data_IF_186636322790
#
_entry.id   IF_186636322790
#
_cell.length_a   1.000
_cell.length_b   1.000
_cell.length_c   1.000
_cell.angle_alpha   90.00
_cell.angle_beta   90.00
_cell.angle_gamma   90.00
#
_symmetry.space_group_name_H-M   'P 1'
#
loop_
_entity.id
_entity.type
_entity.pdbx_description
1 polymer ?
#
# COMPACT_ATOMS: atom_id res chain seq x y z
N UNK A 1 22.52 -2.33 -18.41
CA UNK A 1 22.66 -3.00 -18.91
C UNK A 1 23.40 -2.84 -20.06
N UNK A 2 23.94 -2.17 -20.62
CA UNK A 2 24.20 -2.10 -21.90
C UNK A 2 25.94 -2.03 -21.70
N UNK A 3 26.17 -1.19 -20.37
CA UNK A 3 27.50 -0.80 -19.86
C UNK A 3 28.21 -2.19 -19.67
N UNK A 4 27.56 -3.16 -19.12
CA UNK A 4 27.72 -4.58 -18.33
C UNK A 4 28.20 -5.72 -19.25
N UNK A 5 27.05 -5.91 -20.60
CA UNK A 5 26.77 -6.46 -21.77
C UNK A 5 28.62 -6.16 -21.95
N UNK A 6 28.80 -4.90 -22.61
CA UNK A 6 30.04 -4.19 -22.86
C UNK A 6 31.25 -4.69 -22.20
N UNK A 7 31.37 -4.65 -20.49
CA UNK A 7 32.16 -5.07 -19.89
C UNK A 7 32.71 -6.56 -19.71
N UNK A 8 31.73 -6.91 -20.00
CA UNK A 8 32.07 -8.63 -20.24
C UNK A 8 32.58 -8.79 -21.13
N UNK A 9 32.11 -8.12 -22.51
CA UNK A 9 32.50 -8.48 -24.00
C UNK A 9 33.85 -8.32 -23.99
N UNK A 10 34.61 -7.28 -23.49
CA UNK A 10 35.71 -6.16 -23.28
C UNK A 10 36.46 -7.86 -22.08
N UNK A 11 36.00 -8.28 -20.86
CA UNK A 11 36.64 -9.45 -20.52
C UNK A 11 37.02 -10.73 -21.45
N UNK A 12 36.24 -10.94 -22.40
CA UNK A 12 35.93 -11.95 -23.22
C UNK A 12 37.49 -12.09 -24.29
N UNK A 13 37.08 -10.92 -24.82
CA UNK A 13 38.53 -10.58 -25.79
C UNK A 13 39.63 -10.18 -25.27
N UNK A 14 39.45 -9.54 -24.01
CA UNK A 14 41.15 -9.94 -23.05
C UNK A 14 41.92 -11.37 -22.57
N UNK A 15 40.68 -11.71 -22.75
CA UNK A 15 40.75 -13.34 -21.81
C UNK A 15 40.94 -14.05 -23.09
N UNK A 16 40.54 -14.30 -24.52
CA UNK A 16 40.91 -14.82 -25.63
C UNK A 16 42.47 -14.37 -26.11
N UNK A 17 43.10 -13.15 -26.16
CA UNK A 17 43.94 -12.16 -25.90
C UNK A 17 45.34 -13.02 -25.00
N UNK A 18 44.90 -13.59 -24.08
CA UNK A 18 45.50 -13.89 -23.23
C UNK A 18 45.86 -15.61 -23.47
N UNK A 19 45.10 -15.89 -23.78
CA UNK A 19 45.01 -17.83 -24.23
C UNK A 19 46.03 -17.83 -25.82
N UNK A 20 45.80 -16.66 -26.36
CA UNK A 20 46.76 -17.10 -27.79
C UNK A 20 48.11 -16.68 -27.01
N UNK A 21 48.11 -15.74 -25.96
CA UNK A 21 49.56 -15.42 -25.38
C UNK A 21 50.22 -16.71 -24.81
N UNK A 22 49.81 -17.45 -23.91
CA UNK A 22 49.75 -18.43 -23.25
C UNK A 22 50.34 -19.58 -23.74
N UNK A 23 49.58 -20.01 -25.16
CA UNK A 23 49.96 -20.88 -26.35
C UNK A 23 51.16 -20.34 -26.73
N UNK A 24 51.42 -19.74 -27.16
CA UNK A 24 52.76 -18.99 -27.42
C UNK A 24 53.82 -19.42 -26.80
N UNK A 25 53.86 -18.87 -25.70
CA UNK A 25 54.54 -19.60 -24.05
C UNK A 25 54.74 -21.28 -24.13
N UNK A 26 53.67 -22.08 -24.21
CA UNK A 26 53.23 -23.11 -24.66
C UNK A 26 54.52 -23.96 -25.51
N UNK A 27 54.06 -23.39 -26.31
CA UNK A 27 55.31 -23.06 -27.71
C UNK A 27 56.79 -23.55 -27.77
N UNK A 28 57.14 -22.03 -27.29
CA UNK A 28 58.50 -21.90 -26.43
C UNK A 28 58.44 -22.89 -25.38
N UNK A 29 57.77 -23.21 -24.95
CA UNK A 29 58.68 -24.11 -23.90
C UNK A 29 58.74 -25.70 -24.24
N UNK A 30 58.37 -25.78 -25.82
CA UNK A 30 58.30 -27.13 -26.13
C UNK A 30 59.47 -26.91 -27.53
N UNK A 31 59.87 -26.17 -27.60
CA UNK A 31 60.81 -25.90 -28.53
C UNK A 31 62.08 -25.70 -27.78
N UNK A 32 62.35 -25.41 -26.55
CA UNK A 32 63.38 -25.17 -25.99
C UNK A 32 63.22 -26.50 -24.87
N UNK A 33 62.51 -27.60 -25.00
CA UNK A 33 63.03 -28.87 -24.51
C UNK A 33 63.34 -29.43 -25.98
N UNK A 34 62.59 -29.22 -26.72
CA UNK A 34 63.71 -30.03 -27.71
C UNK A 34 65.49 -29.32 -28.17
N UNK A 35 65.27 -28.51 -27.73
CA UNK A 35 67.16 -27.65 -27.75
C UNK A 35 67.74 -28.20 -26.94
N UNK A 36 66.67 -28.67 -25.45
CA UNK A 36 67.62 -29.23 -24.93
C UNK A 36 68.16 -31.03 -24.72
N UNK A 37 67.07 -31.47 -25.62
CA UNK A 37 67.18 -32.40 -25.91
C UNK A 37 68.30 -32.89 -27.10
N UNK A 38 68.44 -31.76 -28.05
CA UNK A 38 69.64 -31.89 -29.40
C UNK A 38 71.10 -31.53 -28.19
N UNK A 39 70.77 -30.70 -27.28
CA UNK A 39 72.12 -30.27 -26.67
C UNK A 39 72.64 -31.72 -25.02
N UNK A 40 71.71 -32.65 -24.51
CA UNK A 40 71.92 -33.53 -23.96
C UNK A 40 72.36 -34.84 -25.37
N UNK A 41 71.89 -34.73 -26.79
CA UNK A 41 72.27 -35.89 -27.41
C UNK A 41 73.97 -35.69 -27.49
N UNK A 42 74.05 -34.14 -28.36
CA UNK A 42 75.28 -33.21 -28.48
C UNK A 42 76.68 -33.64 -27.44
N UNK A 43 75.48 -33.39 -25.91
CA UNK A 43 76.82 -33.59 -24.92
C UNK A 43 77.33 -35.25 -24.66
N UNK A 44 76.50 -35.74 -24.41
CA UNK A 44 76.59 -37.55 -24.90
C UNK A 44 77.55 -37.52 -26.14
N UNK A 45 77.61 -37.50 -26.95
CA UNK A 45 78.30 -37.13 -28.36
C UNK A 45 79.93 -37.04 -28.00
N UNK A 46 79.86 -36.06 -27.24
CA UNK A 46 81.11 -35.35 -26.97
C UNK A 46 82.30 -36.19 -25.80
N UNK A 47 80.86 -37.22 -24.82
CA UNK A 47 81.88 -38.49 -23.99
C UNK A 47 81.99 -37.38 -22.70
N UNK A 48 83.59 -37.38 -22.21
CA UNK A 48 83.66 -36.97 -20.87
C UNK A 48 84.14 -35.02 -21.11
N UNK A 49 83.92 -35.12 -21.99
CA UNK A 49 84.25 -33.14 -22.34
C UNK A 49 82.41 -32.79 -22.28
N UNK A 50 81.76 -33.95 -22.10
CA UNK A 50 80.55 -33.39 -22.45
C UNK A 50 79.67 -33.17 -20.71
N UNK A 51 80.15 -34.13 -20.28
CA UNK A 51 79.25 -34.28 -18.98
C UNK A 51 79.12 -32.74 -18.24
N UNK A 52 79.60 -31.56 -17.73
CA UNK A 52 79.10 -31.19 -17.21
C UNK A 52 78.18 -30.02 -17.99
N UNK A 53 78.29 -30.34 -19.49
CA UNK A 53 76.60 -29.91 -20.47
C UNK A 53 75.34 -30.95 -20.30
N UNK A 54 75.75 -32.16 -20.06
CA UNK A 54 74.76 -32.90 -20.33
C UNK A 54 73.64 -32.99 -18.73
N UNK A 55 74.40 -32.34 -17.82
CA UNK A 55 73.51 -32.08 -16.90
C UNK A 55 72.77 -30.79 -17.04
N UNK A 56 73.64 -29.51 -17.43
CA UNK A 56 72.58 -28.38 -17.68
C UNK A 56 71.58 -28.24 -18.78
N UNK A 57 71.73 -29.66 -20.01
CA UNK A 57 71.05 -30.05 -20.71
C UNK A 57 69.75 -30.47 -20.04
N UNK A 58 69.85 -31.21 -19.20
CA UNK A 58 68.89 -31.98 -18.41
C UNK A 58 67.81 -31.12 -17.59
N UNK A 59 68.32 -29.91 -16.61
CA UNK A 59 68.17 -29.03 -16.50
C UNK A 59 67.18 -27.69 -16.90
N UNK A 60 67.60 -27.69 -17.77
CA UNK A 60 66.87 -26.72 -18.68
C UNK A 60 65.66 -27.45 -19.63
N UNK A 61 65.75 -28.75 -19.66
CA UNK A 61 64.77 -29.75 -20.36
C UNK A 61 63.46 -29.62 -19.14
N UNK A 62 63.97 -30.23 -17.68
CA UNK A 62 63.32 -30.41 -16.61
C UNK A 62 62.22 -29.08 -16.47
N UNK A 63 62.94 -27.43 -16.73
CA UNK A 63 62.53 -26.05 -16.45
C UNK A 63 61.55 -26.02 -18.00
N UNK A 64 61.91 -26.35 -18.91
CA UNK A 64 60.87 -26.38 -20.03
C UNK A 64 59.45 -27.29 -19.84
N UNK A 65 59.78 -28.61 -19.31
CA UNK A 65 58.69 -29.11 -18.62
C UNK A 65 57.79 -28.65 -18.01
N UNK A 66 58.10 -28.35 -16.72
CA UNK A 66 57.37 -26.92 -15.96
C UNK A 66 56.77 -25.98 -16.87
N UNK A 67 57.54 -25.48 -17.61
CA UNK A 67 56.91 -24.27 -17.71
C UNK A 67 56.02 -24.34 -18.81
N UNK A 68 55.75 -25.54 -19.90
CA UNK A 68 54.45 -26.32 -20.07
C UNK A 68 53.31 -26.23 -19.62
N UNK A 69 53.59 -27.11 -18.48
CA UNK A 69 52.41 -27.80 -17.67
C UNK A 69 51.84 -26.54 -16.73
N UNK A 70 52.70 -25.25 -16.28
CA UNK A 70 52.17 -24.08 -16.27
C UNK A 70 51.35 -23.27 -17.18
N UNK A 71 51.51 -23.34 -18.12
CA UNK A 71 51.36 -22.40 -19.25
C UNK A 71 49.61 -23.39 -19.47
N UNK A 72 49.83 -25.02 -19.34
CA UNK A 72 48.42 -25.57 -19.69
C UNK A 72 47.52 -25.23 -18.85
N UNK A 73 47.94 -24.95 -17.39
CA UNK A 73 47.17 -24.76 -16.08
C UNK A 73 46.52 -23.88 -16.11
N UNK A 74 47.14 -22.55 -16.61
CA UNK A 74 47.07 -21.45 -16.99
C UNK A 74 45.84 -21.09 -17.40
N UNK A 75 46.04 -21.89 -18.78
CA UNK A 75 44.98 -21.71 -20.30
C UNK A 75 43.99 -22.37 -19.45
N UNK A 76 43.43 -23.03 -18.83
CA UNK A 76 42.53 -24.08 -18.27
C UNK A 76 41.99 -22.98 -17.35
N UNK A 77 42.75 -22.21 -16.41
CA UNK A 77 42.16 -20.93 -15.34
C UNK A 77 40.93 -20.44 -16.07
N UNK A 78 41.99 -19.51 -17.57
CA UNK A 78 41.22 -18.52 -18.62
C UNK A 78 39.56 -19.42 -19.34
N UNK A 79 40.05 -20.15 -19.36
CA UNK A 79 38.52 -21.16 -20.15
C UNK A 79 37.55 -20.93 -19.08
N UNK A 80 37.99 -21.67 -18.03
CA UNK A 80 37.04 -21.51 -16.96
C UNK A 80 36.58 -19.98 -16.34
N UNK A 81 37.34 -19.07 -16.45
CA UNK A 81 37.72 -17.77 -16.28
C UNK A 81 35.96 -17.08 -17.15
N UNK A 82 36.03 -17.76 -19.01
CA UNK A 82 35.53 -17.03 -19.91
C UNK A 82 34.15 -17.99 -19.56
N UNK A 83 33.75 -18.82 -19.32
CA UNK A 83 32.91 -19.84 -19.04
C UNK A 83 32.21 -18.77 -17.72
N UNK A 84 32.50 -18.62 -16.48
CA UNK A 84 31.85 -18.23 -15.74
C UNK A 84 31.56 -16.85 -16.16
N UNK A 85 32.14 -15.75 -16.90
CA UNK A 85 31.86 -14.65 -17.37
C UNK A 85 30.51 -14.68 -18.29
N UNK A 86 30.36 -15.89 -19.83
CA UNK A 86 29.35 -16.05 -20.20
C UNK A 86 27.89 -16.62 -19.23
N UNK A 87 28.33 -17.60 -18.59
CA UNK A 87 26.95 -17.52 -16.97
C UNK A 87 26.64 -16.30 -16.56
N UNK A 88 27.60 -15.43 -16.40
CA UNK A 88 26.83 -14.25 -15.53
C UNK A 88 26.23 -13.01 -16.78
N UNK A 89 26.78 -13.35 -18.05
CA UNK A 89 26.02 -12.54 -19.26
C UNK A 89 23.91 -13.48 -19.28
N UNK A 90 24.38 -14.41 -19.01
CA UNK A 90 22.87 -15.16 -19.40
C UNK A 90 22.21 -14.50 -17.93
N UNK A 91 22.50 -15.13 -16.69
CA UNK A 91 21.96 -14.52 -15.64
C UNK A 91 21.72 -12.43 -15.48
N UNK A 92 22.43 -11.97 -16.27
CA UNK A 92 22.09 -10.78 -16.05
C UNK A 92 21.34 -10.55 -16.91
N UNK A 93 21.00 -11.29 -18.08
CA UNK A 93 19.81 -11.27 -18.88
C UNK A 93 18.50 -11.65 -18.33
N UNK A 94 18.82 -12.79 -17.65
CA UNK A 94 17.25 -12.99 -17.03
C UNK A 94 16.70 -12.19 -16.17
N UNK A 95 17.85 -11.25 -15.24
CA UNK A 95 17.86 -10.17 -13.80
C UNK A 95 16.61 -8.90 -14.81
N UNK A 96 17.47 -8.76 -16.09
CA UNK A 96 16.89 -7.47 -16.91
C UNK A 96 15.33 -7.86 -17.47
N UNK A 97 14.92 -9.29 -17.38
CA UNK A 97 14.02 -9.64 -17.80
C UNK A 97 12.34 -9.36 -16.63
N UNK A 98 12.93 -9.84 -15.54
CA UNK A 98 12.68 -9.76 -14.53
C UNK A 98 11.91 -8.33 -13.55
N UNK A 99 13.24 -6.92 -13.89
CA UNK A 99 13.14 -5.96 -14.09
C UNK A 99 12.01 -5.22 -14.69
N UNK A 100 12.12 -5.64 -16.45
CA UNK A 100 10.85 -5.19 -17.41
C UNK A 100 9.59 -5.64 -16.65
N UNK A 101 9.22 -6.94 -16.15
CA UNK A 101 8.74 -7.42 -15.60
C UNK A 101 8.00 -6.12 -14.37
N UNK A 102 8.91 -6.14 -13.35
CA UNK A 102 8.59 -5.05 -12.56
C UNK A 102 8.20 -3.63 -12.92
N UNK A 103 9.09 -3.03 -13.88
CA UNK A 103 8.41 -2.23 -14.38
C UNK A 103 6.60 -1.99 -14.73
N UNK A 104 6.49 -2.82 -15.78
CA UNK A 104 5.34 -2.79 -15.80
C UNK A 104 3.99 -3.32 -14.98
N UNK A 105 4.42 -3.85 -13.85
CA UNK A 105 3.82 -4.00 -12.81
C UNK A 105 3.44 -2.50 -11.82
N UNK A 106 4.83 -1.90 -11.87
CA UNK A 106 4.47 -0.82 -10.94
C UNK A 106 3.72 0.70 -12.22
N UNK A 107 3.60 0.24 -13.45
CA UNK A 107 2.40 1.22 -14.36
C UNK A 107 1.26 1.05 -14.10
N UNK A 108 0.87 -0.89 -13.92
CA UNK A 108 -0.30 -0.90 -13.56
C UNK A 108 -0.80 -0.32 -12.01
N UNK A 109 -0.41 -0.38 -11.17
CA UNK A 109 -0.40 0.36 -9.66
C UNK A 109 -0.81 1.65 -10.30
N UNK A 110 0.28 2.28 -10.71
CA UNK A 110 -0.07 3.53 -11.07
C UNK A 110 -1.30 4.45 -11.76
N UNK A 111 -1.80 2.91 -12.91
CA UNK A 111 -2.89 3.18 -13.58
C UNK A 111 -4.14 3.09 -12.19
N UNK A 112 -4.01 2.44 -10.96
CA UNK A 112 -5.23 1.52 -10.29
C UNK A 112 -5.43 2.74 -9.16
N UNK A 113 -3.66 3.59 -9.28
CA UNK A 113 -3.95 4.64 -7.91
C UNK A 113 -4.48 5.85 -8.88
N UNK A 114 -4.97 5.71 -10.25
CA UNK A 114 -5.32 6.92 -10.82
C UNK A 114 -6.86 6.61 -10.77
N UNK A 115 -7.24 5.41 -10.71
CA UNK A 115 -8.83 4.66 -10.97
C UNK A 115 -9.08 5.18 -9.66
N UNK A 116 -8.48 4.88 -8.74
CA UNK A 116 -8.49 4.97 -7.02
C UNK A 116 -9.10 6.80 -6.89
N UNK A 117 -8.15 7.74 -7.36
CA UNK A 117 -8.27 8.83 -7.11
C UNK A 117 -9.42 9.34 -8.04
N UNK A 118 -9.74 8.91 -9.03
CA UNK A 118 -10.91 9.55 -9.41
C UNK A 118 -12.26 9.08 -9.01
N UNK A 119 -12.23 7.96 -8.65
CA UNK A 119 -13.73 7.19 -8.35
C UNK A 119 -13.36 7.90 -6.82
N UNK A 120 -12.80 8.04 -6.18
CA UNK A 120 -12.48 9.10 -4.77
C UNK A 120 -13.46 10.24 -4.72
N UNK A 121 -12.55 11.17 -6.01
CA UNK A 121 -13.48 12.39 -6.25
C UNK A 121 -15.06 12.39 -6.91
N UNK A 122 -15.07 11.61 -7.57
CA UNK A 122 -17.05 11.19 -7.59
C UNK A 122 -17.80 10.83 -6.20
N UNK A 123 -16.98 9.88 -5.72
CA UNK A 123 -17.59 9.66 -3.97
C UNK A 123 -17.93 10.72 -3.31
N UNK A 124 -16.70 12.17 -3.37
CA UNK A 124 -16.74 13.26 -2.52
C UNK A 124 -18.05 14.10 -3.00
N UNK A 125 -18.24 13.91 -4.36
CA UNK A 125 -19.58 15.04 -4.98
C UNK A 125 -20.27 14.08 -4.79
N UNK A 126 -20.76 12.96 -4.48
CA UNK A 126 -21.88 12.14 -4.32
C UNK A 126 -22.34 12.29 -2.96
N UNK A 127 -21.29 12.49 -1.63
CA UNK A 127 -21.31 12.83 -0.41
C UNK A 127 -22.14 13.90 -0.52
N UNK A 128 -21.33 14.86 -1.12
CA UNK A 128 -21.85 16.38 -1.09
C UNK A 128 -23.31 16.75 -1.68
N UNK A 129 -23.61 15.70 -2.72
CA UNK A 129 -25.52 15.53 -2.93
C UNK A 129 -25.95 15.14 -1.60
N UNK A 130 -25.68 13.84 -1.09
CA UNK A 130 -26.21 13.61 -0.08
C UNK A 130 -26.29 14.83 1.18
N UNK A 131 -25.55 15.07 1.52
CA UNK A 131 -25.71 16.64 2.28
C UNK A 131 -26.70 16.89 2.42
N UNK A 132 -26.65 17.83 0.95
CA UNK A 132 -27.67 18.90 0.72
C UNK A 132 -29.15 17.98 0.85
N UNK A 133 -29.22 17.08 0.21
CA UNK A 133 -30.53 16.42 0.03
C UNK A 133 -31.58 15.79 1.72
N UNK A 134 -30.23 15.37 2.60
CA UNK A 134 -30.43 15.44 4.18
C UNK A 134 -30.67 16.83 4.52
N UNK A 135 -30.11 17.74 3.93
CA UNK A 135 -30.15 19.48 4.58
C UNK A 135 -31.87 19.62 4.25
N UNK A 136 -32.17 19.23 3.00
CA UNK A 136 -33.43 19.32 2.37
C UNK A 136 -34.56 18.76 3.35
N UNK A 137 -34.67 17.07 3.14
CA UNK A 137 -35.60 16.60 4.25
C UNK A 137 -35.57 17.19 5.78
N UNK A 138 -34.00 17.22 6.46
CA UNK A 138 -34.22 18.20 7.82
C UNK A 138 -35.13 19.52 7.58
N UNK A 139 -35.12 20.24 6.75
CA UNK A 139 -36.16 21.59 6.66
C UNK A 139 -37.65 21.11 6.51
N UNK A 140 -37.45 20.14 5.61
CA UNK A 140 -39.39 19.69 5.54
C UNK A 140 -39.74 18.77 7.08
N UNK A 141 -38.79 17.74 7.51
CA UNK A 141 -38.86 17.58 9.10
C UNK A 141 -39.36 18.68 10.27
N UNK A 142 -38.82 19.70 9.74
CA UNK A 142 -38.92 21.05 10.98
C UNK A 142 -40.08 21.30 10.52
N UNK A 143 -40.45 21.73 9.29
CA UNK A 143 -41.87 22.41 8.95
C UNK A 143 -43.11 21.37 9.02
N UNK A 144 -42.89 20.02 9.15
CA UNK A 144 -43.94 19.32 9.49
C UNK A 144 -44.22 19.56 10.81
N UNK A 145 -43.01 19.42 11.50
CA UNK A 145 -43.26 19.24 13.45
C UNK A 145 -44.17 20.56 13.66
N UNK A 146 -43.75 21.78 12.92
CA UNK A 146 -44.67 23.20 12.87
C UNK A 146 -45.96 23.02 12.51
N UNK A 147 -45.93 22.75 11.60
CA UNK A 147 -47.06 22.67 11.12
C UNK A 147 -48.41 21.43 11.86
N UNK A 148 -47.63 20.29 12.20
CA UNK A 148 -48.30 19.55 13.77
C UNK A 148 -48.54 20.39 15.03
N UNK A 149 -47.63 21.11 15.39
CA UNK A 149 -48.09 21.95 16.27
C UNK A 149 -48.89 22.92 15.91
N UNK A 150 -49.26 23.72 14.74
CA UNK A 150 -50.23 24.17 14.54
C UNK A 150 -51.51 24.00 14.31
N UNK A 151 -50.98 22.94 13.78
CA UNK A 151 -52.83 21.86 13.47
C UNK A 151 -53.69 21.52 15.52
N UNK A 152 -52.35 21.35 15.71
CA UNK A 152 -53.05 20.59 17.29
C UNK A 152 -53.69 22.14 18.00
N UNK A 153 -52.72 23.33 18.06
CA UNK A 153 -53.44 24.73 18.65
C UNK A 153 -54.89 24.04 18.11
N UNK A 154 -54.83 24.49 16.63
CA UNK A 154 -55.92 24.90 16.20
C UNK A 154 -57.34 24.24 16.33
N UNK A 155 -57.10 22.50 16.65
CA UNK A 155 -57.65 21.58 17.16
C UNK A 155 -57.87 21.84 18.46
N UNK A 156 -57.45 22.58 19.23
CA UNK A 156 -58.10 22.79 20.89
C UNK A 156 -59.03 23.90 20.78
N UNK A 157 -58.76 25.15 19.98
CA UNK A 157 -59.22 25.90 19.44
C UNK A 157 -60.30 25.49 19.33
N UNK A 158 -60.63 24.83 18.13
CA UNK A 158 -61.72 24.29 17.58
C UNK A 158 -63.08 23.22 18.70
N UNK A 159 -62.22 22.50 19.51
CA UNK A 159 -62.98 21.83 20.38
C UNK A 159 -63.10 23.34 21.76
N UNK A 160 -62.71 23.71 21.76
CA UNK A 160 -62.97 25.08 22.80
C UNK A 160 -64.52 25.86 22.16
N UNK A 161 -64.21 26.19 20.77
CA UNK A 161 -66.03 26.85 20.49
C UNK A 161 -66.70 25.68 20.16
N UNK A 162 -66.50 24.93 19.96
CA UNK A 162 -67.35 23.86 20.02
C UNK A 162 -68.27 23.48 21.24
N UNK A 163 -67.40 23.47 22.64
CA UNK A 163 -68.04 23.44 23.66
C UNK A 163 -68.66 24.60 24.34
N UNK A 164 -68.16 25.70 23.85
CA UNK A 164 -69.41 27.49 23.86
C UNK A 164 -70.29 26.94 23.11
N UNK A 165 -70.33 26.77 21.93
CA UNK A 165 -71.33 26.13 21.43
C UNK A 165 -72.51 25.36 22.11
N UNK A 166 -72.16 24.20 22.27
CA UNK A 166 -72.69 23.55 23.55
C UNK A 166 -73.27 23.40 24.43
N UNK A 167 -72.77 24.90 25.09
CA UNK A 167 -73.31 25.23 26.43
C UNK A 167 -74.48 26.19 26.11
N UNK A 168 -74.42 27.28 24.75
CA UNK A 168 -74.95 28.17 24.46
C UNK A 168 -76.70 27.58 23.94
N UNK A 169 -76.53 25.72 23.22
CA UNK A 169 -77.44 24.82 23.18
C UNK A 169 -78.58 25.19 24.62
N UNK A 170 -77.64 24.15 25.49
CA UNK A 170 -78.25 24.30 26.94
C UNK A 170 -78.73 24.90 27.54
N UNK A 171 -78.03 26.21 27.38
CA UNK A 171 -78.84 27.11 27.88
C UNK A 171 -80.45 27.72 26.99
N UNK A 172 -80.44 27.42 25.65
CA UNK A 172 -81.49 27.74 25.10
C UNK A 172 -82.38 27.14 25.04
N UNK A 173 -82.13 25.49 25.27
CA UNK A 173 -83.01 24.69 25.75
C UNK A 173 -83.38 24.80 26.92
N UNK A 174 -82.46 25.06 27.88
CA UNK A 174 -83.49 25.68 29.31
C UNK A 174 -84.53 26.74 29.41
N UNK A 175 -84.02 27.93 28.37
CA UNK A 175 -84.86 28.94 28.47
C UNK A 175 -86.41 28.76 27.44
N UNK A 176 -86.53 27.57 26.53
CA UNK A 176 -87.59 27.40 25.56
C UNK A 176 -88.20 26.28 26.74
N UNK A 177 -87.76 24.94 26.90
CA UNK A 177 -88.42 23.98 27.92
C UNK A 177 -88.34 24.36 29.36
N UNK A 178 -89.34 25.53 28.98
CA UNK A 178 -89.64 25.69 30.80
C UNK A 178 -90.02 25.10 31.95
N UNK A 179 -89.62 25.01 32.96
CA UNK A 179 -90.15 24.39 34.67
C UNK A 179 -90.91 23.70 34.23
N UNK A 180 -90.24 22.15 34.02
CA UNK A 180 -90.96 20.71 34.56
C UNK A 180 -90.08 20.39 35.77
N UNK A 181 -90.32 21.50 37.15
CA UNK A 181 -90.06 20.48 37.76
C UNK A 181 -91.35 19.52 38.51
N UNK A 182 -91.01 17.85 38.01
CA UNK A 182 -91.74 17.03 38.82
C UNK A 182 -90.88 16.06 38.77
N UNK A 183 -90.79 15.32 40.01
CA UNK A 183 -89.71 14.61 40.76
C UNK A 183 -89.81 13.68 40.51
N UNK A 184 -88.55 12.48 40.11
CA UNK A 184 -88.28 11.28 40.04
C UNK A 184 -87.02 10.75 40.97
N UNK A 185 -87.61 10.43 42.47
CA UNK A 185 -86.40 9.70 42.91
C UNK A 185 -86.24 8.73 41.97
N UNK A 186 -84.36 8.51 41.94
CA UNK A 186 -84.05 7.17 41.91
C UNK A 186 -82.52 7.77 42.11
N UNK A 187 -81.55 7.01 42.91
CA UNK A 187 -79.94 6.45 43.26
C UNK A 187 -79.00 7.05 42.74
N UNK A 188 -78.32 7.83 43.40
CA UNK A 188 -76.80 7.41 43.44
C UNK A 188 -76.40 6.44 43.40
N UNK A 189 -75.74 5.77 42.07
CA UNK A 189 -74.89 4.77 42.14
C UNK A 189 -73.61 5.67 42.66
N UNK A 190 -72.99 5.23 43.85
CA UNK A 190 -71.33 4.81 44.47
C UNK A 190 -70.67 4.05 42.90
N UNK A 191 -69.97 5.65 42.42
CA UNK A 191 -68.78 4.96 41.87
C UNK A 191 -67.48 5.84 42.52
N UNK A 192 -67.13 5.09 43.35
CA UNK A 192 -65.81 5.23 44.06
C UNK A 192 -64.72 6.20 43.30
N UNK A 193 -63.97 7.11 44.40
CA UNK A 193 -63.61 7.63 43.89
C UNK A 193 -61.88 7.43 43.00
N UNK A 194 -61.95 7.86 42.10
CA UNK A 194 -60.43 7.66 41.58
C UNK A 194 -60.35 8.89 40.96
N UNK A 195 -59.16 9.38 41.72
CA UNK A 195 -58.25 10.42 41.68
C UNK A 195 -57.81 10.13 39.89
N UNK A 196 -57.69 11.04 39.22
CA UNK A 196 -56.43 10.91 38.34
C UNK A 196 -55.37 10.80 39.10
N UNK A 197 -54.81 9.39 39.09
CA UNK A 197 -53.50 9.30 39.52
C UNK A 197 -52.60 9.75 38.34
N UNK A 198 -52.37 11.00 38.63
CA UNK A 198 -50.83 11.63 38.19
C UNK A 198 -49.80 10.19 37.50
N UNK A 199 -49.98 9.90 36.71
CA UNK A 199 -48.89 8.77 36.20
C UNK A 199 -48.15 9.94 35.56
N UNK A 200 -47.16 10.34 36.34
CA UNK A 200 -45.93 10.90 35.94
C UNK A 200 -45.52 10.05 35.00
N UNK A 201 -45.20 10.98 33.65
CA UNK A 201 -44.80 11.26 32.61
C UNK A 201 -43.41 12.04 33.68
N UNK A 202 -42.74 10.80 34.05
CA UNK A 202 -41.27 11.19 34.40
C UNK A 202 -41.35 12.54 33.04
N UNK A 203 -40.65 13.33 34.01
CA UNK A 203 -39.77 14.66 33.94
C UNK A 203 -38.40 14.12 33.51
N UNK A 204 -38.39 13.28 32.30
CA UNK A 204 -37.29 12.97 31.35
C UNK A 204 -35.96 13.89 31.57
N UNK A 205 -36.02 14.44 32.98
CA UNK A 205 -35.06 15.49 33.40
C UNK A 205 -33.63 15.86 31.63
N UNK A 206 -33.63 16.34 31.45
CA UNK A 206 -32.23 16.54 30.01
C UNK A 206 -31.33 16.44 31.08
N UNK A 207 -30.27 15.55 30.76
CA UNK A 207 -29.14 16.45 31.42
C UNK A 207 -28.39 18.13 31.01
N UNK A 208 -28.52 18.74 32.31
CA UNK A 208 -27.76 20.09 32.72
C UNK A 208 -26.66 19.64 31.90
N UNK A 209 -26.18 20.07 30.63
CA UNK A 209 -24.43 20.05 30.70
C UNK A 209 -24.15 21.09 30.99
N UNK A 210 -23.80 21.35 31.97
CA UNK A 210 -22.45 22.24 32.40
C UNK A 210 -22.24 23.04 31.61
N UNK A 211 -22.36 24.14 31.20
CA UNK A 211 -21.63 25.17 30.96
C UNK A 211 -20.30 25.67 31.18
N UNK A 212 -18.85 24.88 30.60
CA UNK A 212 -17.61 25.09 30.49
C UNK A 212 -17.03 24.90 29.10
N UNK A 213 -16.04 26.20 28.49
CA UNK A 213 -15.50 25.78 27.44
C UNK A 213 -16.37 26.28 26.27
N UNK A 214 -15.97 27.38 25.84
CA UNK A 214 -15.61 28.06 24.22
C UNK A 214 -15.37 26.66 23.50
N UNK A 215 -16.16 26.17 22.63
CA UNK A 215 -15.51 25.28 21.45
C UNK A 215 -16.04 26.06 19.94
N UNK A 216 -14.22 26.23 19.67
CA UNK A 216 -13.90 26.79 18.74
C UNK A 216 -14.81 25.96 17.23
N UNK A 217 -15.13 26.47 16.03
CA UNK A 217 -15.67 26.20 15.31
C UNK A 217 -14.30 25.05 14.24
N UNK A 218 -14.41 23.81 13.76
CA UNK A 218 -13.44 23.25 13.22
C UNK A 218 -12.73 24.32 11.84
N UNK A 219 -11.69 24.41 12.50
CA UNK A 219 -11.06 24.94 11.18
C UNK A 219 -10.94 23.94 9.66
N UNK A 220 -11.07 24.51 8.95
CA UNK A 220 -10.64 23.71 7.39
C UNK A 220 -9.69 22.58 7.81
N UNK A 221 -9.76 21.51 7.43
CA UNK A 221 -8.56 20.84 7.31
C UNK A 221 -8.59 20.83 6.28
N UNK A 222 -6.96 21.11 6.36
CA UNK A 222 -5.74 20.68 4.79
C UNK A 222 -5.56 19.39 4.44
N UNK A 223 -5.23 18.98 3.36
CA UNK A 223 -4.83 17.60 3.05
C UNK A 223 -3.93 17.08 3.75
N UNK A 224 -2.61 18.09 4.10
CA UNK A 224 -1.53 17.60 4.41
C UNK A 224 -1.78 17.09 5.93
N UNK A 225 -3.61 16.82 6.56
CA UNK A 225 -3.35 16.37 8.20
C UNK A 225 -3.30 15.31 8.24
N UNK A 226 -3.60 14.14 6.73
CA UNK A 226 -4.89 13.02 7.01
C UNK A 226 -3.42 12.03 6.82
N UNK A 227 -2.30 12.57 5.66
CA UNK A 227 -1.04 11.65 5.77
C UNK A 227 -0.62 11.72 6.56
N UNK A 228 0.45 11.13 7.72
CA UNK A 228 1.41 11.14 8.85
C UNK A 228 1.83 10.58 7.39
N UNK A 229 3.35 11.20 7.11
CA UNK A 229 4.43 10.35 6.97
C UNK A 229 5.13 10.78 7.95
N UNK A 230 5.17 9.78 8.95
CA UNK A 230 6.39 9.80 10.00
C UNK A 230 7.41 9.58 9.45
N UNK A 231 8.01 11.03 9.68
CA UNK A 231 9.52 11.37 9.33
C UNK A 231 10.12 10.07 10.70
N UNK A 232 10.35 9.18 10.28
CA UNK A 232 10.74 8.06 11.32
C UNK A 232 12.00 7.98 10.23
N UNK A 233 12.92 9.14 9.97
CA UNK A 233 14.42 8.81 9.78
C UNK A 233 15.46 9.01 10.86
N UNK A 234 15.33 7.68 11.70
CA UNK A 234 16.26 7.22 12.73
C UNK A 234 16.12 5.96 12.78
N UNK A 235 15.28 4.79 12.52
CA UNK A 235 15.40 3.40 12.63
C UNK A 235 16.20 2.39 11.78
N UNK A 236 16.95 3.04 10.84
CA UNK A 236 18.10 1.87 10.28
C UNK A 236 19.08 1.70 10.28
N UNK A 237 19.57 1.85 11.17
CA UNK A 237 21.35 1.83 11.72
C UNK A 237 21.54 0.34 12.34
N UNK A 238 20.36 -0.35 12.64
CA UNK A 238 20.72 -1.69 13.26
C UNK A 238 20.24 -3.62 12.62
N UNK A 239 20.39 -3.25 11.32
CA UNK A 239 20.44 -5.15 10.70
C UNK A 239 21.43 -5.15 9.47
#
# INVERSE_FOLDING_TARGET
MVRMNAAVGEIKKSSDDTAKIIKVVEEIAFQTNLLALNAAVEAARAGEAGAGFAVVAEEVRNLAKRSAESASETSRLIQDSVGKANQGVELTAEVDKVLEEVVGHVAKVKSLVGEIAAASGEQSEGINRITNAISEIEKTTQGNAATAEETAAASEELNAQAEMLREMTNQINAVIGGSQDSGFSRNKPTVAGRKPKERGLRSAKLPSRKATGKRALPAKTTPAQIIPFDDDQDDFDDF
#
